data_IF_799223118061
#
_entry.id   IF_799223118061
#
_cell.length_a   1.000
_cell.length_b   1.000
_cell.length_c   1.000
_cell.angle_alpha   90.00
_cell.angle_beta   90.00
_cell.angle_gamma   90.00
#
_symmetry.space_group_name_H-M   'P 1'
#
loop_
_entity.id
_entity.type
_entity.pdbx_description
1 polymer ?
#
# COMPACT_ATOMS: atom_id res chain seq x y z
N UNK A 1 81.88 -3.72 59.80
CA UNK A 1 81.51 -5.29 59.51
C UNK A 1 79.84 -5.10 58.96
N UNK A 2 79.33 -5.04 57.51
CA UNK A 2 77.94 -4.70 56.99
C UNK A 2 77.27 -5.81 57.28
N UNK A 3 75.91 -5.71 57.56
CA UNK A 3 74.77 -6.58 57.81
C UNK A 3 73.77 -6.30 56.99
N UNK A 4 73.63 -7.21 56.12
CA UNK A 4 72.73 -6.97 55.14
C UNK A 4 71.19 -6.75 55.63
N UNK A 5 70.50 -5.81 55.03
CA UNK A 5 68.70 -5.87 54.85
C UNK A 5 68.13 -7.19 54.54
N UNK A 6 67.45 -8.09 54.82
CA UNK A 6 66.02 -8.67 54.18
C UNK A 6 65.03 -7.94 53.71
N UNK A 7 64.59 -7.98 52.74
CA UNK A 7 63.36 -7.17 52.49
C UNK A 7 62.16 -7.73 52.35
N UNK A 8 61.13 -8.02 53.19
CA UNK A 8 60.34 -9.04 53.20
C UNK A 8 59.01 -8.10 52.52
N UNK A 9 58.74 -8.69 51.31
CA UNK A 9 57.75 -8.09 50.12
C UNK A 9 56.54 -8.63 50.29
N UNK A 10 55.37 -8.16 50.83
CA UNK A 10 54.60 -8.23 51.24
C UNK A 10 53.70 -9.27 50.31
N UNK A 11 53.03 -10.09 50.41
CA UNK A 11 51.98 -10.79 49.74
C UNK A 11 50.46 -10.08 49.72
N UNK A 12 50.19 -9.44 48.84
CA UNK A 12 48.78 -8.49 49.18
C UNK A 12 47.86 -9.58 48.54
N UNK A 13 47.38 -9.94 49.31
CA UNK A 13 46.14 -11.16 48.71
C UNK A 13 45.07 -10.01 47.84
N UNK A 14 44.69 -10.21 46.58
CA UNK A 14 43.51 -9.57 46.12
C UNK A 14 42.55 -10.06 46.30
N UNK A 15 41.85 -10.09 46.96
CA UNK A 15 40.12 -10.17 47.38
C UNK A 15 39.57 -9.81 46.10
N UNK A 16 39.19 -10.03 45.32
CA UNK A 16 38.09 -9.60 44.27
C UNK A 16 36.69 -9.07 45.44
N UNK A 17 36.82 -8.36 45.23
CA UNK A 17 35.75 -7.32 44.26
C UNK A 17 34.56 -7.36 44.09
N UNK A 18 33.66 -8.13 44.09
CA UNK A 18 32.25 -8.55 43.43
C UNK A 18 31.64 -7.22 43.69
N UNK A 19 30.91 -6.43 43.03
CA UNK A 19 30.16 -5.10 43.23
C UNK A 19 28.62 -6.21 43.64
N UNK A 20 29.00 -6.49 45.07
CA UNK A 20 27.60 -6.86 45.85
C UNK A 20 26.56 -5.05 45.18
N UNK A 21 25.66 -5.40 44.14
CA UNK A 21 24.24 -5.38 44.28
C UNK A 21 23.36 -4.75 45.21
N UNK A 22 23.71 -3.95 46.13
CA UNK A 22 22.76 -4.06 47.45
C UNK A 22 20.84 -3.34 46.89
N UNK A 23 20.41 -4.69 46.48
CA UNK A 23 19.33 -3.87 46.23
C UNK A 23 18.62 -3.32 47.48
N UNK A 24 18.28 -2.09 47.69
CA UNK A 24 17.29 -1.25 48.47
C UNK A 24 15.83 -2.04 48.18
N UNK A 25 14.85 -2.15 48.77
CA UNK A 25 13.97 -3.02 48.84
C UNK A 25 12.52 -2.10 48.17
N UNK A 26 13.08 -0.71 47.74
CA UNK A 26 11.97 0.11 47.60
C UNK A 26 12.80 0.04 45.90
N UNK A 27 13.98 0.14 45.58
CA UNK A 27 14.54 0.32 44.53
C UNK A 27 14.09 -1.49 43.54
N UNK A 28 13.96 -1.82 44.21
CA UNK A 28 13.65 -3.21 43.79
C UNK A 28 12.62 -3.39 43.12
N UNK A 29 11.15 -2.76 44.06
CA UNK A 29 9.72 -2.59 43.59
C UNK A 29 9.89 -2.00 42.77
N UNK A 30 10.32 -0.14 42.53
CA UNK A 30 10.26 -0.01 41.23
C UNK A 30 10.75 -0.40 40.31
N UNK A 31 11.84 -1.04 40.28
CA UNK A 31 12.30 -1.52 39.16
C UNK A 31 11.29 -2.70 38.50
N UNK A 32 10.81 -3.74 39.30
CA UNK A 32 9.82 -4.52 38.83
C UNK A 32 8.31 -3.96 38.02
N UNK A 33 7.92 -2.99 38.50
CA UNK A 33 6.53 -1.90 38.27
C UNK A 33 7.32 -1.44 36.76
N UNK A 34 7.89 -0.95 36.57
CA UNK A 34 8.75 -0.58 35.36
C UNK A 34 8.82 -1.15 34.48
N UNK A 35 8.93 -2.65 34.96
CA UNK A 35 9.47 -3.55 33.76
C UNK A 35 8.20 -4.33 33.19
N UNK A 36 7.03 -4.30 34.15
CA UNK A 36 5.73 -4.74 33.92
C UNK A 36 4.92 -3.97 32.97
N UNK A 37 5.09 -2.44 33.14
CA UNK A 37 4.52 -1.17 32.77
C UNK A 37 5.09 -1.32 31.26
N UNK A 38 6.33 -1.68 31.08
CA UNK A 38 6.95 -1.38 29.30
C UNK A 38 6.67 -2.59 29.03
N UNK A 39 6.50 -4.11 29.70
CA UNK A 39 6.02 -5.45 29.04
C UNK A 39 4.31 -5.21 28.24
N UNK A 40 3.85 -4.30 29.20
CA UNK A 40 2.42 -3.82 29.42
C UNK A 40 2.12 -3.22 27.65
N UNK A 41 3.23 -1.82 28.00
CA UNK A 41 2.91 -1.30 26.33
C UNK A 41 3.37 -1.71 25.05
N UNK A 42 4.49 -3.28 25.16
CA UNK A 42 4.83 -3.50 24.15
C UNK A 42 3.84 -4.96 23.88
N UNK A 43 2.96 -5.70 25.12
CA UNK A 43 2.34 -6.05 24.66
C UNK A 43 1.51 -5.31 23.39
N UNK A 44 0.62 -4.22 23.69
CA UNK A 44 -0.46 -3.57 23.44
C UNK A 44 0.41 -2.69 21.90
N UNK A 45 1.17 -2.42 21.63
CA UNK A 45 1.63 -2.22 20.77
C UNK A 45 1.95 -3.54 19.74
N UNK A 46 1.90 -4.66 20.37
CA UNK A 46 2.26 -5.73 19.09
C UNK A 46 0.54 -6.26 18.82
N UNK A 47 -0.17 -6.37 19.85
CA UNK A 47 -1.73 -6.61 19.38
C UNK A 47 -2.16 -5.88 18.31
N UNK A 48 -1.71 -4.34 18.89
CA UNK A 48 -2.60 -3.00 17.32
C UNK A 48 -1.59 -3.33 15.84
N UNK A 49 -0.69 -3.83 15.55
CA UNK A 49 -0.09 -4.19 14.75
C UNK A 49 -0.67 -5.44 14.05
N UNK A 50 -0.71 -6.51 14.97
CA UNK A 50 -1.11 -7.45 14.38
C UNK A 50 -3.42 -6.71 13.67
N UNK A 51 -3.66 -6.47 14.68
CA UNK A 51 -5.04 -5.87 14.40
C UNK A 51 -4.90 -5.25 12.57
N UNK A 52 -4.70 -4.15 12.65
CA UNK A 52 -4.24 -3.73 11.66
C UNK A 52 -3.92 -4.67 10.50
N UNK A 53 -2.97 -5.33 10.76
CA UNK A 53 -2.38 -6.17 9.62
C UNK A 53 -3.78 -7.10 8.94
N UNK A 54 -4.55 -7.59 10.19
CA UNK A 54 -5.49 -8.44 10.45
C UNK A 54 -6.68 -7.90 9.36
N UNK A 55 -7.01 -6.62 9.57
CA UNK A 55 -8.45 -5.50 8.97
C UNK A 55 -7.10 -5.45 7.42
N UNK A 56 -6.47 -5.41 7.10
CA UNK A 56 -5.45 -5.03 5.44
C UNK A 56 -5.93 -6.47 5.04
N UNK A 57 -5.28 -7.73 5.34
CA UNK A 57 -5.78 -8.74 4.99
C UNK A 57 -6.65 -9.10 5.01
N UNK A 58 -7.96 -9.18 5.59
CA UNK A 58 -9.73 -9.24 6.04
C UNK A 58 -10.56 -9.22 4.51
N UNK A 59 -11.64 -9.79 4.66
CA UNK A 59 -12.31 -9.58 3.74
C UNK A 59 -12.57 -8.00 3.22
N UNK A 60 -12.47 -7.34 4.63
CA UNK A 60 -12.77 -5.56 3.89
C UNK A 60 -11.84 -5.32 3.14
N UNK A 61 -10.70 -5.85 2.69
CA UNK A 61 -9.58 -5.09 1.99
C UNK A 61 -10.12 -5.93 0.70
N UNK A 62 -10.42 -6.96 0.33
CA UNK A 62 -11.10 -7.92 -0.82
C UNK A 62 -12.32 -7.35 -1.26
N UNK A 63 -13.39 -6.91 -0.42
CA UNK A 63 -14.69 -6.17 -0.37
C UNK A 63 -14.47 -4.84 -0.99
N UNK A 64 -13.52 -3.72 -0.62
CA UNK A 64 -13.19 -2.73 -1.23
C UNK A 64 -12.09 -2.65 -2.13
N UNK A 65 -11.36 -4.01 -2.84
CA UNK A 65 -11.13 -4.20 -4.10
C UNK A 65 -12.14 -4.41 -5.38
N UNK A 66 -13.13 -5.44 -4.82
CA UNK A 66 -13.59 -5.44 -5.82
C UNK A 66 -14.87 -3.90 -5.75
N UNK A 67 -15.14 -3.64 -4.99
CA UNK A 67 -15.75 -2.32 -5.25
C UNK A 67 -15.27 -1.20 -6.22
N UNK A 68 -13.63 -1.30 -5.95
CA UNK A 68 -12.89 -0.53 -6.82
C UNK A 68 -13.05 -0.91 -8.42
N UNK A 69 -12.86 -2.24 -8.36
CA UNK A 69 -12.85 -2.89 -9.63
C UNK A 69 -14.78 -2.57 -10.40
N UNK A 70 -15.85 -2.39 -9.76
CA UNK A 70 -16.76 -2.32 -10.00
C UNK A 70 -17.18 -0.77 -10.41
N UNK A 71 -16.38 0.32 -10.05
CA UNK A 71 -16.19 1.37 -10.15
C UNK A 71 -15.52 1.67 -11.22
N UNK A 72 -14.26 0.78 -11.43
CA UNK A 72 -13.27 0.60 -12.98
C UNK A 72 -14.60 0.36 -14.10
N UNK A 73 -15.51 -0.94 -14.44
CA UNK A 73 -16.22 -1.07 -14.84
C UNK A 73 -17.16 0.21 -15.31
N UNK A 74 -17.89 0.71 -14.37
CA UNK A 74 -18.95 1.51 -14.46
C UNK A 74 -18.37 2.28 -15.56
N UNK A 75 -17.26 3.08 -15.32
CA UNK A 75 -16.27 4.34 -15.84
C UNK A 75 -16.33 3.63 -17.09
N UNK A 76 -15.75 2.63 -17.55
CA UNK A 76 -16.09 1.94 -18.65
C UNK A 76 -16.60 1.69 -19.81
N UNK A 77 -18.17 1.45 -18.91
CA UNK A 77 -19.52 1.54 -19.59
C UNK A 77 -19.72 3.19 -19.78
N UNK A 78 -19.31 4.04 -18.52
CA UNK A 78 -19.96 5.49 -19.44
C UNK A 78 -19.12 5.94 -20.26
N UNK A 79 -17.96 5.63 -20.58
CA UNK A 79 -16.59 5.88 -21.73
C UNK A 79 -17.56 5.57 -22.87
N UNK A 80 -17.46 4.14 -23.06
CA UNK A 80 -18.39 3.49 -23.84
C UNK A 80 -19.87 4.13 -24.79
N UNK A 81 -20.79 5.06 -23.78
CA UNK A 81 -21.81 5.91 -23.79
C UNK A 81 -21.41 7.19 -24.66
N UNK A 82 -20.25 7.70 -23.96
CA UNK A 82 -19.43 9.04 -24.59
C UNK A 82 -18.89 8.63 -26.07
N UNK A 83 -18.42 8.12 -26.11
CA UNK A 83 -17.95 7.37 -27.20
C UNK A 83 -18.69 6.99 -28.62
N UNK A 84 -20.22 6.45 -28.51
CA UNK A 84 -21.03 6.13 -28.73
C UNK A 84 -21.55 7.73 -29.03
N UNK A 85 -21.99 8.46 -28.26
CA UNK A 85 -22.92 9.68 -28.42
C UNK A 85 -22.05 10.79 -29.11
N UNK A 86 -20.71 11.15 -29.08
CA UNK A 86 -19.94 11.77 -29.50
C UNK A 86 -18.31 11.28 -29.73
N UNK A 87 -18.25 11.06 -31.19
CA UNK A 87 -17.01 10.52 -31.64
C UNK A 87 -15.73 11.38 -31.84
N UNK A 88 -16.57 12.87 -31.95
CA UNK A 88 -15.26 13.73 -32.22
C UNK A 88 -14.65 14.49 -31.39
N UNK A 89 -15.47 14.69 -30.42
CA UNK A 89 -15.24 15.59 -28.84
C UNK A 89 -15.24 14.87 -28.05
N UNK A 90 -15.09 13.43 -27.65
CA UNK A 90 -14.64 12.61 -26.24
C UNK A 90 -13.43 13.34 -25.79
N UNK A 91 -13.84 14.03 -23.92
CA UNK A 91 -12.53 14.73 -23.78
C UNK A 91 -11.18 13.51 -23.23
N UNK A 92 -9.97 13.50 -23.65
CA UNK A 92 -9.00 12.77 -23.64
C UNK A 92 -9.03 12.22 -22.16
N UNK A 93 -9.70 12.63 -20.90
CA UNK A 93 -9.44 12.61 -19.77
C UNK A 93 -10.37 13.01 -18.74
N UNK A 94 -11.55 12.50 -18.14
CA UNK A 94 -12.64 13.06 -16.71
C UNK A 94 -12.87 11.75 -15.57
N UNK A 95 -12.87 12.48 -14.80
CA UNK A 95 -13.02 11.62 -13.48
C UNK A 95 -14.93 11.80 -13.72
N UNK A 96 -15.65 10.43 -12.97
CA UNK A 96 -16.73 9.96 -12.81
C UNK A 96 -16.77 9.73 -11.23
N UNK A 97 -17.74 10.24 -10.46
CA UNK A 97 -17.97 9.85 -9.22
C UNK A 97 -18.84 9.30 -8.75
N UNK A 98 -19.04 8.17 -8.23
CA UNK A 98 -19.93 7.21 -8.29
C UNK A 98 -20.54 7.04 -6.40
N UNK A 99 -21.52 7.53 -5.90
CA UNK A 99 -21.89 7.77 -4.45
C UNK A 99 -20.18 8.40 -3.71
N UNK A 100 -19.67 7.15 -3.01
CA UNK A 100 -18.45 7.42 -2.17
C UNK A 100 -17.41 6.97 -3.13
N UNK A 101 -17.40 6.49 -4.21
CA UNK A 101 -16.00 6.07 -4.67
C UNK A 101 -16.04 6.62 -6.37
N UNK A 102 -14.57 6.86 -6.93
CA UNK A 102 -14.11 7.67 -8.10
C UNK A 102 -13.66 6.81 -9.28
N UNK A 103 -14.08 6.97 -10.68
CA UNK A 103 -13.37 6.28 -11.44
C UNK A 103 -12.70 7.90 -12.08
N UNK A 104 -11.02 7.53 -12.53
CA UNK A 104 -10.17 8.64 -13.31
C UNK A 104 -10.74 7.41 -14.62
N UNK A 105 -11.36 8.60 -15.65
CA UNK A 105 -11.51 7.54 -17.49
C UNK A 105 -10.44 8.56 -18.01
N UNK A 106 -9.69 7.62 -18.83
CA UNK A 106 -8.60 8.76 -19.83
C UNK A 106 -8.94 7.48 -21.42
N UNK A 107 -9.29 8.10 -22.42
CA UNK A 107 -9.73 7.58 -23.67
C UNK A 107 -8.69 8.39 -24.52
N UNK A 108 -8.49 7.29 -25.06
CA UNK A 108 -7.14 7.47 -26.87
C UNK A 108 -7.97 7.28 -27.42
N UNK A 109 -8.22 8.29 -28.43
CA UNK A 109 -8.77 8.04 -29.66
C UNK A 109 -7.74 7.68 -30.90
N UNK A 110 -8.00 6.76 -31.66
CA UNK A 110 -7.21 6.07 -33.10
C UNK A 110 -5.88 5.67 -32.41
N UNK A 111 -5.41 5.39 -30.90
CA UNK A 111 -4.35 5.33 -30.49
C UNK A 111 -4.63 3.89 -29.52
N UNK A 112 -3.78 3.57 -29.07
CA UNK A 112 -3.73 2.21 -27.75
C UNK A 112 -1.82 1.90 -27.18
N UNK A 113 -2.62 2.00 -25.64
CA UNK A 113 -1.24 2.13 -25.22
C UNK A 113 -0.76 1.40 -24.52
N UNK A 114 0.42 0.82 -25.13
CA UNK A 114 1.76 0.03 -25.04
C UNK A 114 2.53 0.22 -23.93
N UNK A 115 3.01 1.28 -23.30
CA UNK A 115 3.70 1.44 -22.58
C UNK A 115 3.38 2.41 -21.10
N UNK A 116 2.56 3.67 -21.34
CA UNK A 116 2.49 4.28 -20.68
C UNK A 116 1.58 5.73 -20.94
N UNK A 117 1.38 5.94 -22.43
CA UNK A 117 0.63 6.63 -23.01
C UNK A 117 0.15 6.33 -24.32
N UNK A 118 -0.91 7.19 -24.73
CA UNK A 118 -1.91 6.77 -25.84
C UNK A 118 -0.87 6.56 -27.53
N UNK A 119 0.37 5.78 -27.63
CA UNK A 119 1.09 6.06 -28.42
C UNK A 119 1.16 4.90 -29.65
N UNK A 120 0.89 3.97 -29.60
CA UNK A 120 0.31 3.46 -31.25
C UNK A 120 -0.90 3.68 -32.18
N UNK A 121 -0.47 4.27 -32.73
CA UNK A 121 -1.69 5.34 -33.68
C UNK A 121 -2.26 4.01 -34.09
N UNK A 122 -3.97 3.75 -34.44
CA UNK A 122 -4.14 2.54 -34.94
C UNK A 122 -5.37 3.10 -35.50
N UNK A 123 -5.75 3.46 -36.38
CA UNK A 123 -7.31 4.31 -37.11
C UNK A 123 -8.79 3.41 -36.82
N UNK A 124 -9.66 3.79 -36.49
CA UNK A 124 -11.12 3.61 -35.83
C UNK A 124 -10.80 2.56 -34.85
N UNK A 125 -9.83 3.18 -33.48
CA UNK A 125 -9.35 1.92 -32.21
C UNK A 125 -10.12 3.26 -31.10
N UNK A 126 -10.44 3.02 -29.88
CA UNK A 126 -10.53 3.56 -29.07
C UNK A 126 -10.51 2.79 -28.10
N UNK A 127 -9.39 3.57 -27.24
CA UNK A 127 -8.70 2.80 -25.57
C UNK A 127 -9.63 3.42 -25.17
N UNK A 128 -10.46 3.06 -24.06
CA UNK A 128 -11.06 3.59 -22.53
C UNK A 128 -10.27 2.94 -21.52
N UNK A 129 -9.50 3.50 -20.58
CA UNK A 129 -8.28 3.00 -19.43
C UNK A 129 -9.62 3.47 -18.02
N UNK A 130 -10.22 3.01 -17.12
CA UNK A 130 -10.89 3.75 -16.20
C UNK A 130 -9.69 3.13 -14.96
N UNK A 131 -9.69 3.70 -14.34
CA UNK A 131 -8.60 3.99 -12.96
C UNK A 131 -9.93 3.73 -11.59
N UNK A 132 -10.33 2.93 -11.34
CA UNK A 132 -11.57 2.67 -9.91
C UNK A 132 -11.15 2.52 -8.79
N UNK A 133 -11.21 3.96 -7.72
CA UNK A 133 -10.78 4.18 -6.58
C UNK A 133 -11.43 3.68 -5.46
N UNK A 134 -11.46 3.22 -4.71
CA UNK A 134 -12.09 2.59 -3.42
C UNK A 134 -11.44 3.28 -2.25
N UNK A 135 -11.25 4.26 -1.55
CA UNK A 135 -10.56 4.46 -0.61
C UNK A 135 -9.00 4.23 -0.60
N UNK A 136 -8.18 3.19 0.12
CA UNK A 136 -6.82 2.72 -0.38
C UNK A 136 -6.98 1.66 -1.08
N UNK A 137 -7.67 1.06 -1.54
CA UNK A 137 -7.66 -0.19 -2.96
C UNK A 137 -8.09 1.12 -4.30
N UNK A 138 -7.14 0.55 -5.29
CA UNK A 138 -7.52 0.97 -6.68
C UNK A 138 -7.27 0.23 -7.55
N UNK A 139 -8.34 -0.23 -8.70
CA UNK A 139 -7.85 -1.02 -10.14
C UNK A 139 -8.31 -0.54 -11.24
N UNK A 140 -7.67 -0.95 -11.95
CA UNK A 140 -7.24 -0.37 -13.84
C UNK A 140 -8.57 -1.48 -14.57
N UNK A 141 -9.02 -1.16 -15.19
CA UNK A 141 -9.42 -1.76 -16.39
C UNK A 141 -9.50 -0.78 -17.48
N UNK A 142 -8.68 -1.88 -18.69
CA UNK A 142 -8.70 -1.24 -20.06
C UNK A 142 -9.52 -2.04 -21.01
N UNK A 143 -10.91 -1.53 -22.17
CA UNK A 143 -10.96 -1.49 -22.61
C UNK A 143 -10.82 -1.15 -24.50
N UNK A 144 -11.08 -1.48 -25.22
CA UNK A 144 -10.25 -1.68 -26.42
C UNK A 144 -11.35 -2.04 -27.06
N UNK A 145 -12.08 -0.72 -28.13
CA UNK A 145 -13.36 -0.46 -28.81
C UNK A 145 -13.19 -0.05 -30.33
N UNK A 146 -13.84 -0.95 -30.99
CA UNK A 146 -13.69 -1.17 -32.48
C UNK A 146 -14.79 0.06 -33.08
N UNK A 147 -14.89 1.06 -33.84
CA UNK A 147 -15.21 1.86 -34.06
C UNK A 147 -15.48 1.64 -35.74
N UNK A 148 -16.95 1.00 -36.34
CA UNK A 148 -16.88 0.93 -37.74
C UNK A 148 -16.81 2.60 -38.35
N UNK A 149 -16.00 3.14 -39.41
CA UNK A 149 -16.07 4.74 -39.85
C UNK A 149 -17.09 4.48 -40.60
N UNK A 150 -17.91 3.09 -41.33
CA UNK A 150 -19.05 3.60 -42.36
C UNK A 150 -20.55 3.71 -41.38
N UNK A 151 -20.58 2.63 -40.60
CA UNK A 151 -21.82 2.28 -39.98
C UNK A 151 -22.07 2.90 -38.39
N UNK A 152 -20.70 3.21 -37.91
CA UNK A 152 -20.62 4.13 -36.83
C UNK A 152 -20.62 3.04 -35.34
N UNK A 153 -21.19 1.64 -35.69
CA UNK A 153 -21.18 0.91 -35.10
C UNK A 153 -19.91 1.10 -34.03
N UNK A 154 -20.11 1.00 -32.60
CA UNK A 154 -18.70 1.06 -31.50
C UNK A 154 -19.04 -0.72 -31.36
N UNK A 155 -17.98 -1.85 -31.10
CA UNK A 155 -17.87 -2.64 -31.07
C UNK A 155 -16.95 -2.96 -29.84
N UNK A 156 -16.96 -3.50 -28.46
CA UNK A 156 -16.24 -3.73 -27.43
C UNK A 156 -15.39 -5.03 -28.13
N UNK A 157 -13.56 -4.87 -28.49
CA UNK A 157 -13.01 -6.22 -28.56
C UNK A 157 -12.60 -6.78 -27.59
N UNK A 158 -11.91 -5.82 -26.82
CA UNK A 158 -11.21 -6.89 -25.61
C UNK A 158 -11.43 -5.77 -24.42
N UNK A 159 -11.50 -6.43 -23.36
CA UNK A 159 -11.97 -5.99 -21.91
C UNK A 159 -10.95 -6.31 -21.10
N UNK A 160 -9.89 -6.18 -20.43
CA UNK A 160 -8.53 -6.89 -19.13
C UNK A 160 -8.76 -5.92 -18.12
N UNK A 161 -8.31 -6.44 -17.20
CA UNK A 161 -8.04 -5.81 -15.90
C UNK A 161 -6.57 -5.56 -16.25
N UNK A 162 -6.51 -4.19 -15.69
CA UNK A 162 -4.79 -4.58 -15.76
C UNK A 162 -3.84 -3.91 -14.00
N UNK A 163 -2.81 -4.55 -14.13
CA UNK A 163 -2.57 -4.44 -13.04
C UNK A 163 -1.63 -3.12 -12.65
N UNK A 164 -1.89 -2.67 -11.47
CA UNK A 164 -1.10 -0.98 -10.94
C UNK A 164 0.31 -1.25 -10.12
#
# INVERSE_FOLDING_TARGET
MIKSKRNTKKFQRFSACYPRFFVSTKAAATLLVILLIGGLVVEISIAGAFMTYYLNQSGFGVKLSEEALAAARSGIQDALIRIIRNKSSVPDSYTLTIGSRSAEITICKDKITNSSACDTSIPNKYEATSLGKASTKRRQVRAIFNVDATTGEVKLESEKEVAL
#
